data_IF_863564203275
#
_entry.id   IF_863564203275
#
_cell.length_a   1.000
_cell.length_b   1.000
_cell.length_c   1.000
_cell.angle_alpha   90.00
_cell.angle_beta   90.00
_cell.angle_gamma   90.00
#
_symmetry.space_group_name_H-M   'P 1'
#
loop_
_entity.id
_entity.type
_entity.pdbx_description
1 polymer ?
#
# COMPACT_ATOMS: atom_id res chain seq x y z
N UNK A 1 20.95 7.84 23.99
CA UNK A 1 19.84 7.97 24.04
C UNK A 1 18.92 7.05 24.44
N UNK A 2 18.00 6.78 25.66
CA UNK A 2 17.11 6.00 25.93
C UNK A 2 15.88 6.25 24.87
N UNK A 3 15.96 5.25 24.02
CA UNK A 3 14.74 4.99 22.90
C UNK A 3 13.66 4.84 23.90
N UNK A 4 12.23 5.45 23.26
CA UNK A 4 10.99 5.07 24.03
C UNK A 4 10.57 3.65 23.58
N UNK A 5 10.63 2.50 24.68
CA UNK A 5 10.38 1.20 24.88
C UNK A 5 8.46 1.31 25.08
N UNK A 6 8.15 1.80 24.25
CA UNK A 6 6.17 1.49 24.36
C UNK A 6 5.64 -0.28 24.76
N UNK A 7 5.75 0.40 25.87
CA UNK A 7 4.82 -1.95 26.08
C UNK A 7 4.29 -1.81 24.82
N UNK A 8 3.94 -2.81 24.54
CA UNK A 8 2.88 -3.07 22.72
C UNK A 8 2.17 -3.56 23.71
N UNK A 9 1.76 -4.17 24.84
CA UNK A 9 0.29 -4.48 25.24
C UNK A 9 -0.59 -3.44 25.64
N UNK A 10 -0.63 -2.08 25.36
CA UNK A 10 -1.62 -1.37 25.40
C UNK A 10 -2.24 -1.01 24.10
N UNK A 11 -3.27 -0.66 24.00
CA UNK A 11 -4.01 -0.46 23.07
C UNK A 11 -3.69 0.87 21.86
N UNK A 12 -3.93 0.42 21.06
CA UNK A 12 -2.90 1.26 19.66
C UNK A 12 -2.93 2.71 20.04
N UNK A 13 -4.20 3.18 20.94
CA UNK A 13 -4.52 4.64 21.01
C UNK A 13 -3.87 5.43 22.08
N UNK A 14 -3.27 4.51 23.00
CA UNK A 14 -2.65 4.44 23.80
C UNK A 14 -1.58 4.58 23.64
N UNK A 15 -0.61 3.51 22.41
CA UNK A 15 0.62 4.12 22.41
C UNK A 15 0.52 5.16 21.75
N UNK A 16 0.08 5.62 20.77
CA UNK A 16 0.13 7.03 20.03
C UNK A 16 -0.16 8.14 21.01
N UNK A 17 -1.19 8.16 22.22
CA UNK A 17 -0.99 9.23 22.87
C UNK A 17 0.11 8.98 24.11
N UNK A 18 0.93 8.48 23.72
CA UNK A 18 2.57 8.26 24.66
C UNK A 18 3.32 8.52 23.58
N UNK A 19 2.90 9.03 22.40
CA UNK A 19 3.96 9.32 21.48
C UNK A 19 4.35 10.94 22.01
N UNK A 20 5.65 11.56 21.87
CA UNK A 20 6.04 13.45 22.28
C UNK A 20 4.92 13.68 20.78
N UNK A 21 4.23 14.64 21.46
CA UNK A 21 3.54 15.56 20.34
C UNK A 21 4.46 16.34 19.73
N UNK A 22 5.47 15.93 18.61
CA UNK A 22 6.00 16.82 17.67
C UNK A 22 5.31 17.72 16.83
N UNK A 23 6.11 18.82 16.58
CA UNK A 23 5.53 19.90 15.63
C UNK A 23 5.30 19.28 14.52
N UNK A 24 4.31 19.62 13.51
CA UNK A 24 3.62 18.96 12.35
C UNK A 24 4.49 19.63 11.37
N UNK A 25 4.21 18.89 10.10
CA UNK A 25 5.35 19.20 9.32
C UNK A 25 5.06 20.45 8.23
N UNK A 26 4.60 21.32 8.82
CA UNK A 26 4.37 22.62 8.37
C UNK A 26 6.09 23.77 8.29
N UNK A 27 6.52 23.53 8.86
CA UNK A 27 8.31 23.85 9.28
C UNK A 27 9.11 23.37 8.94
N UNK A 28 9.35 22.56 7.74
CA UNK A 28 10.60 21.97 7.41
C UNK A 28 11.18 22.60 5.81
N UNK A 29 11.14 24.06 6.46
CA UNK A 29 12.02 24.56 5.16
C UNK A 29 13.21 25.39 6.28
N UNK A 30 13.96 24.68 6.54
CA UNK A 30 15.62 24.97 6.38
C UNK A 30 16.89 24.16 6.17
N UNK A 31 17.27 24.50 5.35
CA UNK A 31 18.58 23.85 4.99
C UNK A 31 20.05 23.82 6.32
N UNK A 32 19.77 22.94 6.46
CA UNK A 32 20.84 23.20 8.15
C UNK A 32 21.75 22.25 7.49
N UNK A 33 23.33 22.95 7.25
CA UNK A 33 24.38 22.22 6.97
C UNK A 33 24.87 21.77 8.47
N UNK A 34 24.36 20.45 8.91
CA UNK A 34 25.01 19.86 9.98
C UNK A 34 24.85 18.65 10.03
N UNK A 35 24.99 18.09 11.12
CA UNK A 35 25.35 15.97 11.28
C UNK A 35 23.71 16.14 10.71
N UNK A 36 23.18 15.45 9.94
CA UNK A 36 22.29 15.38 9.12
C UNK A 36 20.76 14.68 10.01
N UNK A 37 20.13 15.59 10.31
CA UNK A 37 19.02 15.40 11.02
C UNK A 37 17.82 14.92 10.48
N UNK A 38 17.42 13.52 10.59
CA UNK A 38 16.98 12.69 10.33
C UNK A 38 15.09 12.96 10.75
N UNK A 39 14.61 13.92 10.17
CA UNK A 39 13.15 14.32 10.75
C UNK A 39 11.98 13.15 11.35
N UNK A 40 11.91 12.84 12.57
CA UNK A 40 11.40 11.93 12.82
C UNK A 40 9.86 12.57 12.97
N UNK A 41 9.01 11.80 11.91
CA UNK A 41 7.38 11.91 11.78
C UNK A 41 6.56 10.91 11.94
N UNK A 42 5.81 11.41 13.14
CA UNK A 42 4.44 10.49 13.86
C UNK A 42 3.62 10.16 12.29
N UNK A 43 3.30 9.50 11.97
CA UNK A 43 2.34 9.14 11.04
C UNK A 43 0.58 9.22 11.85
N UNK A 44 -0.09 10.43 11.23
CA UNK A 44 -1.46 10.17 11.45
C UNK A 44 -2.19 8.90 11.34
N UNK A 45 -3.06 8.75 12.28
CA UNK A 45 -3.95 7.35 12.05
C UNK A 45 -5.64 7.92 12.05
N UNK A 46 -6.68 7.10 11.21
CA UNK A 46 -7.92 7.94 10.81
C UNK A 46 -8.58 6.98 10.96
N UNK A 47 -9.91 6.95 12.07
CA UNK A 47 -10.93 6.02 11.98
C UNK A 47 -11.63 5.50 10.69
N UNK A 48 -11.39 4.14 10.43
CA UNK A 48 -11.46 3.49 8.48
C UNK A 48 -13.18 4.18 8.83
N UNK A 49 -14.05 3.92 9.80
CA UNK A 49 -15.27 4.18 9.30
C UNK A 49 -15.86 5.60 9.11
N UNK A 50 -15.16 6.42 9.59
CA UNK A 50 -15.44 7.69 9.10
C UNK A 50 -14.51 8.51 8.23
N UNK A 51 -13.12 8.24 7.88
CA UNK A 51 -12.07 8.76 6.98
C UNK A 51 -11.85 8.10 5.96
N UNK A 52 -12.50 6.79 5.46
CA UNK A 52 -11.56 6.15 5.08
C UNK A 52 -11.57 6.90 3.02
N UNK A 53 -12.96 7.21 2.34
CA UNK A 53 -12.97 8.07 1.16
C UNK A 53 -11.68 9.48 1.16
N UNK A 54 -11.54 9.61 2.73
CA UNK A 54 -11.02 10.96 2.92
C UNK A 54 -9.30 10.62 2.70
N UNK A 55 -8.86 9.91 3.21
CA UNK A 55 -7.94 9.59 3.53
C UNK A 55 -6.68 8.71 2.05
N UNK A 56 -8.11 8.10 1.27
CA UNK A 56 -7.64 7.99 0.01
C UNK A 56 -7.35 8.93 -1.01
N UNK A 57 -8.25 9.70 -0.98
CA UNK A 57 -8.00 11.24 -1.78
C UNK A 57 -7.36 12.14 -1.19
N UNK A 58 -6.79 12.10 -0.10
CA UNK A 58 -6.63 13.39 0.97
C UNK A 58 -5.31 14.29 -0.21
N UNK A 59 -5.83 16.12 -0.93
CA UNK A 59 -5.02 16.35 -1.60
C UNK A 59 -4.03 16.96 -1.02
N UNK A 60 -3.72 17.00 0.44
CA UNK A 60 -3.46 17.52 1.24
C UNK A 60 -2.16 16.90 2.02
N UNK A 61 -1.98 15.52 1.11
CA UNK A 61 -0.53 14.92 1.91
C UNK A 61 0.28 15.44 0.71
N UNK A 62 1.65 15.69 1.29
CA UNK A 62 2.73 16.35 0.37
C UNK A 62 3.47 15.31 -0.73
N UNK A 63 3.02 14.54 -0.06
CA UNK A 63 3.36 13.35 -1.17
C UNK A 63 2.45 12.37 -1.59
N UNK A 64 2.78 11.66 -3.00
CA UNK A 64 1.91 10.43 -3.33
C UNK A 64 1.89 9.01 -2.57
N UNK A 65 0.62 8.68 -2.45
CA UNK A 65 0.06 7.94 -1.67
C UNK A 65 0.14 6.60 -2.48
N UNK A 66 0.87 5.53 -1.94
CA UNK A 66 0.92 4.13 -2.69
C UNK A 66 -0.17 2.93 -2.23
N UNK A 67 -1.22 3.22 -1.67
CA UNK A 67 -2.23 2.64 -0.87
C UNK A 67 -2.48 3.48 0.69
N UNK A 68 -3.31 2.28 1.23
CA UNK A 68 -3.64 2.55 2.89
C UNK A 68 -3.87 1.28 3.53
N UNK A 69 -2.92 1.63 4.85
CA UNK A 69 -2.66 0.66 5.89
C UNK A 69 -3.83 0.37 6.73
N UNK A 70 -4.41 -0.61 7.03
CA UNK A 70 -5.40 -0.93 7.91
C UNK A 70 -4.47 -1.24 9.00
N UNK A 71 -4.54 -0.56 10.48
CA UNK A 71 -4.07 -1.35 11.38
C UNK A 71 -5.61 -1.65 12.57
N UNK A 72 -5.30 -3.09 13.13
CA UNK A 72 -6.50 -3.11 13.77
C UNK A 72 -5.87 -2.46 14.87
N UNK A 73 -6.84 -2.18 15.93
CA UNK A 73 -6.78 -1.22 17.30
C UNK A 73 -6.56 -2.59 18.23
N UNK A 74 -6.58 -3.43 18.38
CA UNK A 74 -6.02 -4.92 19.03
C UNK A 74 -4.85 -5.07 18.34
N UNK A 75 -3.67 -5.98 19.26
CA UNK A 75 -2.68 -6.76 18.62
C UNK A 75 -3.02 -7.73 17.71
N UNK A 76 -4.35 -8.46 18.66
CA UNK A 76 -4.54 -9.65 17.76
C UNK A 76 -4.68 -9.83 16.53
N UNK A 77 -5.74 -8.69 15.63
CA UNK A 77 -5.80 -8.49 14.49
C UNK A 77 -4.70 -8.44 13.25
N UNK A 78 -4.74 -9.11 12.29
CA UNK A 78 -3.77 -9.34 11.15
C UNK A 78 -3.82 -7.28 10.66
N UNK A 79 -2.68 -7.45 9.89
CA UNK A 79 -2.65 -5.73 9.28
C UNK A 79 -2.58 -5.90 7.79
N UNK A 80 -3.70 -5.02 7.45
CA UNK A 80 -4.05 -5.43 5.78
C UNK A 80 -3.44 -3.91 5.23
N UNK A 81 -3.27 -4.24 4.45
CA UNK A 81 -2.75 -3.21 2.98
C UNK A 81 -3.40 -3.23 1.80
N UNK A 82 -4.15 -2.30 1.41
CA UNK A 82 -4.57 -1.96 0.36
C UNK A 82 -3.68 -0.65 -1.02
N UNK A 83 -4.18 -0.90 -2.16
CA UNK A 83 -2.92 -0.32 -3.00
C UNK A 83 -3.93 -0.16 -3.95
N UNK A 84 -3.82 1.50 -4.67
CA UNK A 84 -4.89 1.32 -5.85
C UNK A 84 -4.50 0.87 -6.87
N UNK A 85 -2.94 0.59 -7.14
CA UNK A 85 -2.50 0.06 -8.44
C UNK A 85 -1.18 -1.10 -7.71
N UNK A 86 -1.70 -2.06 -7.80
CA UNK A 86 -0.85 -3.01 -7.73
C UNK A 86 0.34 -3.66 -9.09
N UNK A 87 1.33 -3.17 -8.41
CA UNK A 87 2.63 -3.33 -9.66
C UNK A 87 3.60 -4.48 -9.30
N UNK A 88 4.17 -5.71 -9.72
CA UNK A 88 4.92 -6.02 -9.95
C UNK A 88 6.16 -6.43 -10.90
N UNK A 89 7.11 -7.03 -10.58
CA UNK A 89 8.45 -6.60 -10.87
C UNK A 89 8.55 -7.83 -11.86
N UNK A 90 9.02 -7.91 -13.03
CA UNK A 90 9.10 -8.99 -13.78
C UNK A 90 10.31 -8.71 -14.40
N UNK A 91 11.35 -10.08 -14.92
CA UNK A 91 12.17 -10.02 -15.87
C UNK A 91 11.49 -9.92 -16.91
N UNK A 92 11.66 -8.68 -18.30
CA UNK A 92 11.33 -9.16 -19.88
C UNK A 92 11.96 -10.25 -20.68
N UNK A 93 11.21 -10.64 -21.33
CA UNK A 93 12.24 -11.46 -22.46
C UNK A 93 11.82 -11.66 -23.25
N UNK A 94 12.10 -11.79 -24.95
CA UNK A 94 12.15 -11.75 -26.16
C UNK A 94 11.36 -13.21 -26.29
N UNK A 95 10.38 -13.55 -26.56
CA UNK A 95 9.15 -14.78 -27.16
C UNK A 95 9.55 -14.48 -28.63
N UNK A 96 10.10 -14.42 -29.44
CA UNK A 96 10.57 -13.92 -30.90
C UNK A 96 8.96 -13.23 -31.63
N UNK A 97 9.31 -12.74 -33.16
CA UNK A 97 8.37 -12.61 -33.79
C UNK A 97 7.79 -11.16 -33.24
N UNK A 98 8.44 -10.69 -32.74
CA UNK A 98 8.09 -9.36 -32.17
C UNK A 98 7.29 -9.24 -30.99
N UNK A 99 7.50 -10.41 -29.89
CA UNK A 99 6.64 -10.58 -28.52
C UNK A 99 7.31 -10.35 -27.46
N UNK A 100 6.68 -10.60 -26.40
CA UNK A 100 7.27 -10.53 -25.39
C UNK A 100 6.37 -11.22 -24.19
N UNK A 101 7.35 -11.76 -22.90
CA UNK A 101 6.75 -12.43 -22.06
C UNK A 101 7.62 -11.85 -20.75
N UNK A 102 6.57 -11.73 -19.53
CA UNK A 102 7.00 -11.99 -18.81
C UNK A 102 7.62 -13.18 -17.51
N UNK A 103 8.73 -12.76 -17.00
CA UNK A 103 9.41 -13.98 -16.12
C UNK A 103 8.86 -13.46 -15.08
N UNK A 104 8.82 -14.72 -13.85
CA UNK A 104 8.90 -14.44 -12.81
C UNK A 104 9.95 -15.43 -12.20
N UNK A 105 10.12 -15.07 -10.34
CA UNK A 105 10.70 -15.71 -10.01
C UNK A 105 10.27 -17.25 -9.66
N UNK A 106 10.81 -18.19 -9.72
CA UNK A 106 10.15 -19.61 -8.66
C UNK A 106 11.49 -20.56 -8.26
N UNK A 107 11.80 -20.89 -6.84
CA UNK A 107 12.71 -22.01 -6.46
C UNK A 107 13.94 -21.73 -6.54
N UNK A 108 14.13 -20.06 -6.61
CA UNK A 108 15.84 -19.48 -7.01
C UNK A 108 15.72 -19.67 -8.91
N UNK A 109 14.78 -19.85 -10.11
CA UNK A 109 14.97 -20.10 -11.18
C UNK A 109 13.79 -19.12 -11.62
N UNK A 110 14.34 -18.44 -12.50
CA UNK A 110 13.07 -17.60 -13.62
C UNK A 110 12.50 -18.53 -14.24
N UNK A 111 10.56 -18.14 -14.33
CA UNK A 111 10.31 -19.31 -15.48
C UNK A 111 9.11 -18.06 -15.95
N UNK A 112 8.75 -18.44 -17.04
CA UNK A 112 7.66 -17.54 -18.07
C UNK A 112 6.37 -17.68 -17.45
N UNK A 113 5.59 -16.49 -16.71
CA UNK A 113 4.65 -16.37 -15.99
C UNK A 113 3.59 -16.42 -17.13
N UNK A 114 3.36 -15.22 -17.77
CA UNK A 114 2.61 -14.56 -18.56
C UNK A 114 3.10 -13.94 -20.18
N UNK A 115 2.31 -14.25 -21.04
CA UNK A 115 2.86 -13.60 -22.62
C UNK A 115 2.17 -12.03 -22.17
N UNK A 116 3.52 -11.00 -21.97
CA UNK A 116 3.02 -10.07 -22.42
C UNK A 116 2.71 -9.43 -23.26
N UNK A 117 1.20 -9.21 -24.11
CA UNK A 117 0.90 -8.61 -25.13
C UNK A 117 0.86 -6.98 -24.25
N UNK A 118 2.02 -6.32 -24.79
CA UNK A 118 1.74 -5.25 -24.74
C UNK A 118 1.46 -4.72 -26.07
N UNK A 119 0.38 -4.22 -25.55
CA UNK A 119 0.32 -2.98 -27.01
C UNK A 119 0.50 -2.16 -27.20
N UNK A 120 0.32 -1.42 -28.36
CA UNK A 120 1.22 0.00 -28.42
C UNK A 120 0.93 1.18 -28.17
N UNK A 121 -0.69 0.94 -27.84
CA UNK A 121 -1.20 2.15 -27.13
C UNK A 121 -1.74 1.87 -25.82
N UNK A 122 -0.80 0.79 -25.00
CA UNK A 122 -0.70 0.59 -23.75
C UNK A 122 0.60 1.64 -23.29
N UNK A 123 1.38 2.08 -24.30
CA UNK A 123 3.23 1.79 -23.82
C UNK A 123 2.64 4.06 -23.42
N UNK A 124 3.21 3.37 -22.27
CA UNK A 124 3.75 5.13 -21.82
C UNK A 124 5.23 5.33 -22.30
N UNK A 125 5.27 6.60 -23.22
CA UNK A 125 6.74 6.72 -23.61
C UNK A 125 8.04 6.55 -22.17
N UNK A 126 8.76 5.83 -22.31
CA UNK A 126 9.99 5.53 -23.84
C UNK A 126 9.35 4.31 -24.25
N UNK A 127 8.47 3.22 -23.42
CA UNK A 127 8.15 2.03 -23.78
C UNK A 127 7.66 1.78 -25.48
N UNK A 128 7.98 2.53 -25.86
CA UNK A 128 7.59 2.31 -27.62
C UNK A 128 7.61 0.86 -28.37
N UNK A 129 9.13 0.83 -28.31
CA UNK A 129 10.27 -0.43 -28.63
C UNK A 129 10.45 -1.05 -26.97
N UNK A 130 10.21 -2.23 -26.99
CA UNK A 130 10.43 -3.37 -26.39
C UNK A 130 11.88 -4.11 -26.17
N UNK A 131 12.70 -3.90 -27.33
CA UNK A 131 13.87 -5.31 -27.89
C UNK A 131 15.01 -4.19 -26.62
N UNK A 132 15.19 -2.92 -26.67
CA UNK A 132 16.12 -2.42 -26.12
C UNK A 132 16.16 -2.77 -24.45
N UNK A 133 15.01 -3.49 -23.48
CA UNK A 133 14.26 -4.08 -21.91
C UNK A 133 14.68 -5.10 -21.94
N UNK A 134 15.05 -5.77 -23.08
CA UNK A 134 15.23 -7.36 -23.00
C UNK A 134 16.04 -7.68 -21.81
N UNK A 135 15.93 -8.46 -21.28
CA UNK A 135 16.54 -9.19 -19.71
C UNK A 135 16.73 -7.95 -18.44
N UNK A 136 16.16 -7.14 -18.61
CA UNK A 136 16.21 -6.24 -17.65
C UNK A 136 14.76 -6.57 -16.52
N UNK A 137 14.58 -6.08 -15.64
CA UNK A 137 13.67 -6.29 -14.61
C UNK A 137 12.52 -5.01 -14.61
N UNK A 138 11.54 -5.10 -15.20
CA UNK A 138 10.61 -4.00 -15.13
C UNK A 138 9.08 -4.42 -14.65
N UNK A 139 8.99 -2.89 -14.00
CA UNK A 139 7.88 -2.94 -12.76
C UNK A 139 6.39 -2.71 -13.47
N UNK A 140 5.52 -3.72 -13.62
CA UNK A 140 4.21 -4.03 -14.40
C UNK A 140 2.92 -3.82 -13.41
N UNK A 141 1.87 -3.45 -14.12
CA UNK A 141 0.69 -3.29 -13.77
C UNK A 141 -0.45 -4.64 -13.93
N UNK A 142 -1.61 -4.56 -13.58
CA UNK A 142 -2.49 -5.84 -14.64
C UNK A 142 -3.57 -4.43 -14.92
N UNK A 143 -3.43 -4.59 -16.35
CA UNK A 143 -4.62 -4.15 -17.08
C UNK A 143 -5.88 -4.61 -17.13
N UNK A 144 -6.22 -6.15 -17.54
CA UNK A 144 -6.70 -7.04 -18.09
C UNK A 144 -5.93 -8.34 -16.92
N UNK A 145 -6.97 -9.58 -17.39
CA UNK A 145 -6.41 -11.00 -17.34
C UNK A 145 -5.38 -10.88 -18.22
N UNK A 146 -5.45 -10.73 -19.29
CA UNK A 146 -4.65 -11.10 -20.06
C UNK A 146 -3.86 -9.92 -20.50
N UNK A 147 -3.64 -8.92 -20.09
CA UNK A 147 -2.86 -7.28 -20.18
C UNK A 147 -2.09 -7.22 -19.31
N UNK A 148 -1.10 -6.49 -19.83
CA UNK A 148 -0.21 -5.78 -18.21
C UNK A 148 0.61 -4.75 -19.39
N UNK A 149 0.60 -3.73 -18.24
CA UNK A 149 1.44 -2.56 -18.69
C UNK A 149 2.90 -2.43 -17.96
N UNK A 150 3.76 -1.65 -18.49
CA UNK A 150 5.24 -1.54 -17.95
C UNK A 150 4.80 0.12 -17.56
N UNK A 151 5.48 -0.25 -16.65
CA UNK A 151 5.41 1.28 -15.77
C UNK A 151 7.05 1.85 -15.79
N UNK A 152 7.49 1.25 -15.18
CA UNK A 152 9.37 1.23 -15.36
C UNK A 152 10.20 0.41 -15.31
N UNK A 153 11.42 0.73 -15.75
CA UNK A 153 12.28 -0.20 -15.35
C UNK A 153 13.23 -0.18 -14.10
N UNK A 154 13.17 -1.35 -13.41
CA UNK A 154 13.55 -1.35 -12.02
C UNK A 154 15.64 -1.74 -11.78
N UNK A 155 15.90 -0.65 -11.87
CA UNK A 155 17.37 -1.16 -11.75
C UNK A 155 17.61 -1.11 -10.51
N UNK A 156 16.87 -1.04 -9.61
CA UNK A 156 17.55 -1.28 -8.33
C UNK A 156 16.56 -2.48 -7.83
N UNK A 157 16.50 -3.67 -8.50
CA UNK A 157 16.12 -4.69 -8.37
C UNK A 157 16.94 -6.11 -9.55
N UNK A 158 17.76 -7.11 -8.57
CA UNK A 158 18.52 -7.89 -9.18
C UNK A 158 17.70 -9.32 -9.68
N UNK A 159 15.91 -9.15 -9.11
CA UNK A 159 15.14 -10.37 -9.58
C UNK A 159 14.20 -9.79 -9.53
N UNK A 160 13.25 -10.16 -10.16
CA UNK A 160 11.72 -10.57 -10.62
C UNK A 160 11.05 -11.15 -8.92
N UNK A 161 9.76 -10.80 -9.02
CA UNK A 161 9.20 -11.14 -7.79
C UNK A 161 9.01 -12.55 -7.82
N UNK A 162 8.21 -13.34 -6.54
CA UNK A 162 8.49 -14.63 -6.96
C UNK A 162 6.57 -14.73 -7.16
N UNK A 163 6.57 -15.75 -7.63
CA UNK A 163 4.99 -16.26 -8.55
C UNK A 163 4.37 -16.08 -7.41
N UNK A 164 4.48 -16.51 -5.83
CA UNK A 164 3.25 -16.49 -4.42
C UNK A 164 2.94 -15.05 -4.44
N UNK A 165 3.81 -14.07 -4.56
CA UNK A 165 3.75 -12.68 -4.17
C UNK A 165 2.85 -12.26 -5.42
N UNK A 166 2.59 -12.24 -6.66
CA UNK A 166 2.44 -12.29 -7.65
C UNK A 166 0.68 -12.70 -7.71
N UNK A 167 0.46 -14.23 -7.57
CA UNK A 167 -0.37 -14.93 -6.80
C UNK A 167 -1.49 -14.55 -6.39
N UNK A 168 -0.49 -14.26 -5.07
CA UNK A 168 -1.40 -14.15 -3.64
C UNK A 168 -1.98 -12.56 -3.64
N UNK A 169 -1.71 -12.04 -4.37
CA UNK A 169 -1.73 -10.16 -4.24
C UNK A 169 -3.38 -10.50 -4.96
N UNK A 170 -4.30 -10.58 -3.86
CA UNK A 170 -5.92 -10.21 -3.78
C UNK A 170 -6.01 -8.60 -4.64
N UNK A 171 -6.48 -8.47 -6.20
CA UNK A 171 -6.96 -7.14 -6.33
C UNK A 171 -8.39 -6.63 -5.80
N UNK A 172 -8.30 -6.06 -4.87
CA UNK A 172 -9.10 -5.07 -4.46
C UNK A 172 -9.21 -3.69 -5.19
N UNK A 173 -10.20 -3.32 -6.21
CA UNK A 173 -10.19 -1.99 -6.74
C UNK A 173 -10.97 -1.26 -5.96
N UNK A 174 -10.53 0.15 -6.04
CA UNK A 174 -10.77 0.98 -5.02
C UNK A 174 -12.61 1.00 -5.45
N UNK A 175 -13.18 0.72 -6.16
CA UNK A 175 -14.84 0.70 -5.73
C UNK A 175 -15.20 -0.76 -5.11
N UNK A 176 -14.19 -1.34 -4.62
CA UNK A 176 -14.84 -2.67 -4.27
C UNK A 176 -14.40 -2.42 -2.83
N UNK A 177 -13.13 -1.33 -2.27
CA UNK A 177 -12.94 -1.24 -0.85
C UNK A 177 -13.97 -0.42 -0.32
N UNK A 178 -14.37 0.29 -1.13
CA UNK A 178 -15.38 1.27 -0.95
C UNK A 178 -16.97 0.64 -0.92
N UNK A 179 -17.02 -0.03 -1.36
CA UNK A 179 -18.54 -1.02 -1.08
C UNK A 179 -17.86 -1.89 0.14
N UNK A 180 -17.05 -2.58 0.28
CA UNK A 180 -16.79 -3.30 1.54
C UNK A 180 -16.94 -2.44 2.60
N UNK A 181 -16.26 -1.14 2.58
CA UNK A 181 -16.54 0.31 4.05
C UNK A 181 -18.05 0.43 4.37
N UNK A 182 -18.91 0.53 3.15
CA UNK A 182 -20.36 0.89 3.24
C UNK A 182 -20.93 -0.39 3.84
N UNK A 183 -20.41 -1.72 3.67
CA UNK A 183 -21.20 -2.60 4.41
C UNK A 183 -20.41 -2.60 5.69
N UNK A 184 -19.33 -2.32 6.21
CA UNK A 184 -18.65 -2.75 7.54
C UNK A 184 -19.66 -1.44 8.19
N UNK A 185 -19.41 0.03 7.77
CA UNK A 185 -20.50 1.19 8.51
C UNK A 185 -22.21 0.35 8.61
N UNK A 186 -22.58 -0.22 7.39
CA UNK A 186 -23.85 -0.57 7.80
C UNK A 186 -23.52 -1.48 9.23
N UNK A 187 -23.38 -2.57 9.27
CA UNK A 187 -23.25 -3.24 9.75
C UNK A 187 -22.74 -2.90 11.56
N UNK A 188 -21.83 -1.84 11.28
CA UNK A 188 -21.26 -1.14 12.62
C UNK A 188 -22.57 -0.52 13.08
N UNK A 189 -23.59 0.72 11.96
CA UNK A 189 -24.50 1.38 12.17
C UNK A 189 -25.93 0.25 13.10
N UNK A 190 -26.01 -1.06 12.42
CA UNK A 190 -26.69 -1.97 12.83
C UNK A 190 -26.52 -2.26 14.16
N UNK A 191 -25.41 -2.68 14.23
CA UNK A 191 -25.11 -3.60 15.92
C UNK A 191 -25.06 -4.43 15.65
N UNK A 192 -24.67 -5.17 14.07
CA UNK A 192 -24.77 -6.49 14.08
C UNK A 192 -23.20 -7.00 13.92
N UNK A 193 -22.15 -5.75 13.41
CA UNK A 193 -20.72 -6.17 13.82
C UNK A 193 -20.32 -6.38 14.89
N UNK A 194 -19.57 -7.45 15.27
CA UNK A 194 -18.95 -7.68 16.71
C UNK A 194 -18.43 -6.42 16.95
N UNK A 195 -18.37 -5.75 17.94
CA UNK A 195 -17.37 -4.63 18.84
C UNK A 195 -18.64 -3.61 18.05
N UNK A 196 -19.61 -3.38 17.33
CA UNK A 196 -21.09 -2.29 17.24
C UNK A 196 -21.50 -1.45 18.44
N UNK A 197 -22.17 -0.44 18.24
CA UNK A 197 -21.96 0.83 19.25
C UNK A 197 -22.57 0.53 20.93
N UNK A 198 -22.93 -0.66 20.20
CA UNK A 198 -23.58 -1.66 21.99
C UNK A 198 -22.69 -2.81 22.61
N UNK A 199 -21.46 -3.24 21.89
CA UNK A 199 -20.94 -4.07 21.82
C UNK A 199 -19.48 -4.16 22.94
N UNK A 200 -19.16 -2.46 23.32
CA UNK A 200 -18.69 -2.50 24.47
C UNK A 200 -19.37 -1.48 25.50
N UNK A 201 -19.27 -2.36 26.45
CA UNK A 201 -19.62 -1.96 27.22
C UNK A 201 -19.15 -0.48 28.43
N UNK A 202 -19.65 0.56 28.01
CA UNK A 202 -19.61 1.67 28.92
C UNK A 202 -18.70 2.45 28.42
N UNK A 203 -18.94 3.26 27.64
CA UNK A 203 -17.80 5.38 27.88
C UNK A 203 -18.85 5.97 27.45
N UNK A 204 -20.08 6.12 27.90
CA UNK A 204 -20.58 7.36 28.42
C UNK A 204 -19.94 8.50 29.09
N UNK A 205 -19.13 9.06 28.35
CA UNK A 205 -18.98 9.97 28.01
C UNK A 205 -20.35 10.81 28.86
N UNK A 206 -20.06 10.66 30.07
CA UNK A 206 -21.41 12.14 30.68
C UNK A 206 -21.65 10.96 32.10
N UNK A 207 -20.59 11.06 33.26
CA UNK A 207 -21.17 11.76 34.63
C UNK A 207 -20.03 11.75 34.93
N UNK A 208 -19.61 13.17 35.50
CA UNK A 208 -19.08 13.80 36.83
C UNK A 208 -18.94 15.28 36.53
N UNK A 209 -19.21 16.29 37.65
CA UNK A 209 -20.54 16.16 38.71
C UNK A 209 -21.53 17.04 38.02
#
# INVERSE_FOLDING_TARGET
AAGIRLPLTCPLEHRLAQLPTLPGIDEVSSVVQGPQLVPIVVKRYHPVLQHLPDVIHDPSLPVPTDGVVFTPRTKEGPIFKWKALHTFDFRLQSAGSGTFQLHVGLAGKEVPYRKARIRAEDQVPPFTDLAPYVGLIVECCPYSASHWRILCVRTDKDRPNHVKVVDTTTHLDESELLQIHRRCLQHYTEGTAPGGPGADGGWSRDRGP
#
